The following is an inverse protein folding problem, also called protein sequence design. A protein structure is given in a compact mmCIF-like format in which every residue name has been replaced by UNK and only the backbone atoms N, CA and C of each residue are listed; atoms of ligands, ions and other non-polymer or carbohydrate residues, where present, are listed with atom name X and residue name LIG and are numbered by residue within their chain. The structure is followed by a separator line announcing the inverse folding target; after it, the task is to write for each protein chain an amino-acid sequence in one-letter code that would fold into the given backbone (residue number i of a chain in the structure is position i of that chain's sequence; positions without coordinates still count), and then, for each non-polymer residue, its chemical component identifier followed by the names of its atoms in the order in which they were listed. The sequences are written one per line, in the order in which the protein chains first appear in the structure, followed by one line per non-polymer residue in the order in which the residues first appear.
data_IF_988243551222
#
_entry.id   IF_988243551222
#
_cell.length_a   1.000
_cell.length_b   1.000
_cell.length_c   1.000
_cell.angle_alpha   90.00
_cell.angle_beta   90.00
_cell.angle_gamma   90.00
#
_symmetry.space_group_name_H-M   'P 1'
#
loop_
_entity.id
_entity.type
_entity.pdbx_description
1 polymer ?
#
# COMPACT_ATOMS: atom_id res chain seq x y z
N UNK A 1 -31.29 -19.13 -11.37
CA UNK A 1 -30.48 -17.89 -11.64
C UNK A 1 -29.32 -18.26 -11.40
N UNK A 2 -28.45 -18.29 -12.56
CA UNK A 2 -26.81 -18.36 -11.84
C UNK A 2 -26.17 -17.14 -11.28
N UNK A 3 -25.94 -17.50 -9.83
CA UNK A 3 -25.38 -15.79 -9.64
C UNK A 3 -23.82 -15.97 -10.43
N UNK A 4 -24.01 -14.37 -10.95
CA UNK A 4 -23.05 -14.00 -12.08
C UNK A 4 -21.72 -13.99 -10.57
N UNK A 5 -20.84 -14.40 -10.99
CA UNK A 5 -19.32 -14.38 -10.33
C UNK A 5 -19.20 -12.82 -10.33
N UNK A 6 -19.12 -11.91 -9.07
CA UNK A 6 -18.51 -10.48 -8.78
C UNK A 6 -16.47 -10.76 -8.79
N UNK A 7 -16.40 -9.74 -9.63
CA UNK A 7 -15.09 -8.94 -9.59
C UNK A 7 -14.66 -8.40 -8.54
N UNK A 8 -13.86 -8.60 -7.42
CA UNK A 8 -13.40 -7.71 -6.06
C UNK A 8 -12.43 -6.45 -6.52
N UNK A 9 -12.02 -7.21 -7.99
CA UNK A 9 -10.80 -5.92 -8.85
C UNK A 9 -11.96 -4.66 -9.60
N UNK A 10 -12.25 -5.00 -10.20
CA UNK A 10 -12.98 -3.85 -11.12
C UNK A 10 -14.24 -4.09 -10.97
N UNK A 11 -14.93 -4.84 -9.65
CA UNK A 11 -16.42 -4.13 -10.33
C UNK A 11 -17.23 -5.09 -10.94
N UNK A 12 -17.05 -5.64 -11.67
CA UNK A 12 -17.77 -6.26 -12.93
C UNK A 12 -18.47 -7.51 -12.45
N UNK A 13 -19.68 -7.91 -13.26
CA UNK A 13 -19.83 -9.96 -13.05
C UNK A 13 -19.12 -10.32 -13.86
N UNK A 14 -19.05 -11.52 -13.84
CA UNK A 14 -18.57 -12.82 -15.05
C UNK A 14 -17.13 -13.11 -14.86
N UNK A 15 -16.63 -13.09 -14.27
CA UNK A 15 -15.29 -13.47 -13.63
C UNK A 15 -14.66 -12.99 -12.42
N UNK A 16 -13.91 -13.71 -11.85
CA UNK A 16 -12.88 -13.31 -10.59
C UNK A 16 -11.74 -12.97 -11.22
N UNK A 17 -11.07 -12.42 -9.16
CA UNK A 17 -9.70 -11.20 -9.33
C UNK A 17 -8.80 -12.04 -10.29
N UNK A 18 -8.65 -13.09 -10.02
CA UNK A 18 -7.43 -13.68 -10.58
C UNK A 18 -7.28 -13.34 -12.59
N UNK A 19 -8.77 -13.58 -13.15
CA UNK A 19 -8.90 -13.49 -14.33
C UNK A 19 -9.10 -11.85 -15.22
N UNK A 20 -8.86 -11.38 -13.84
CA UNK A 20 -9.48 -9.58 -14.34
C UNK A 20 -8.27 -9.31 -15.31
N UNK A 21 -8.27 -8.11 -16.16
CA UNK A 21 -7.45 -8.12 -17.42
C UNK A 21 -7.48 -6.42 -17.13
N UNK A 22 -8.27 -6.02 -16.30
CA UNK A 22 -7.69 -4.28 -15.41
C UNK A 22 -6.44 -4.33 -14.53
N UNK A 23 -5.85 -3.19 -14.61
CA UNK A 23 -4.69 -3.61 -13.60
C UNK A 23 -5.61 -3.63 -11.84
N UNK A 24 -4.61 -4.12 -11.00
CA UNK A 24 -4.93 -4.00 -9.51
C UNK A 24 -5.71 -2.74 -9.33
N UNK A 25 -7.00 -2.54 -9.15
CA UNK A 25 -7.57 -1.60 -8.41
C UNK A 25 -7.37 -1.21 -6.90
N UNK A 26 -7.41 -0.18 -6.08
CA UNK A 26 -7.81 0.14 -4.68
C UNK A 26 -8.32 1.51 -5.12
N UNK A 27 -9.42 1.57 -3.89
CA UNK A 27 -10.08 2.76 -4.25
C UNK A 27 -9.67 3.76 -2.24
N UNK A 28 -9.50 5.00 -2.90
CA UNK A 28 -9.38 5.63 -1.14
C UNK A 28 -9.89 7.31 -1.34
N UNK A 29 -9.40 8.04 -0.93
CA UNK A 29 -9.97 9.40 -0.58
C UNK A 29 -8.78 10.02 -0.09
N UNK A 30 -8.45 11.26 -0.85
CA UNK A 30 -7.26 11.98 -0.72
C UNK A 30 -8.42 13.38 0.33
N UNK A 31 -8.11 13.18 1.48
CA UNK A 31 -8.63 14.33 2.25
C UNK A 31 -7.58 15.73 2.94
N UNK A 32 -8.33 16.76 2.32
CA UNK A 32 -7.35 18.13 2.89
C UNK A 32 -8.55 18.44 4.29
N UNK A 33 -7.50 19.27 4.84
CA UNK A 33 -7.70 20.67 5.08
C UNK A 33 -7.08 21.56 5.13
N UNK A 34 -7.57 22.92 5.04
CA UNK A 34 -7.31 23.90 4.70
C UNK A 34 -7.05 25.16 6.12
N UNK A 35 -5.86 25.25 6.02
CA UNK A 35 -4.94 26.27 7.58
C UNK A 35 -4.42 27.24 7.08
N UNK A 36 -5.03 28.30 7.06
CA UNK A 36 -3.82 29.75 7.03
C UNK A 36 -3.56 29.93 5.62
N UNK A 37 -4.46 29.19 4.43
CA UNK A 37 -3.89 29.10 2.97
C UNK A 37 -2.66 27.98 2.84
N UNK A 38 -3.18 27.59 3.51
CA UNK A 38 -1.99 25.91 3.66
C UNK A 38 -2.96 24.87 3.27
N UNK A 39 -2.19 24.12 2.09
CA UNK A 39 -3.48 22.66 2.31
C UNK A 39 -2.35 21.64 3.05
N UNK A 40 -3.01 21.20 3.83
CA UNK A 40 -2.73 19.84 4.46
C UNK A 40 -3.66 18.67 4.17
N UNK A 41 -2.91 17.38 4.31
CA UNK A 41 -3.80 16.32 3.82
C UNK A 41 -3.33 14.86 4.39
N UNK A 42 -4.49 14.21 5.20
CA UNK A 42 -4.10 13.09 5.33
C UNK A 42 -3.61 11.86 4.87
N UNK A 43 -2.37 11.70 5.68
CA UNK A 43 -1.51 10.30 5.21
C UNK A 43 -1.55 9.11 6.27
N UNK A 44 -1.18 7.95 5.65
CA UNK A 44 -1.26 6.99 7.07
C UNK A 44 -0.23 6.24 6.35
N UNK A 45 0.45 5.58 7.33
CA UNK A 45 2.25 5.26 7.42
C UNK A 45 1.11 3.43 7.03
N UNK A 46 2.37 2.92 6.80
CA UNK A 46 2.03 1.22 6.51
C UNK A 46 2.30 0.42 8.14
N UNK A 47 2.11 -0.15 8.63
CA UNK A 47 2.78 -1.28 9.67
C UNK A 47 4.36 -1.60 8.92
N UNK A 48 3.94 -2.43 8.13
CA UNK A 48 5.12 -3.32 7.57
C UNK A 48 5.15 -2.91 5.87
N UNK A 49 6.43 -2.70 5.32
CA UNK A 49 6.50 -2.36 4.20
C UNK A 49 6.32 -3.41 2.85
N UNK A 50 5.39 -2.84 1.62
CA UNK A 50 5.13 -3.65 0.97
C UNK A 50 6.03 -5.19 0.58
N UNK A 51 7.18 -4.78 0.34
CA UNK A 51 8.54 -5.76 0.02
C UNK A 51 8.51 -6.72 1.43
N UNK A 52 8.47 -6.37 2.22
CA UNK A 52 8.48 -7.34 3.27
C UNK A 52 7.34 -8.23 3.95
N UNK A 53 5.94 -7.68 3.53
CA UNK A 53 4.62 -8.77 3.01
C UNK A 53 4.72 -9.24 2.16
N UNK A 54 5.23 -8.83 1.38
CA UNK A 54 4.93 -9.73 0.21
C UNK A 54 6.37 -11.07 -0.38
N UNK A 55 7.43 -10.51 0.47
CA UNK A 55 8.49 -11.49 0.68
C UNK A 55 8.19 -12.63 1.79
N UNK A 56 7.33 -11.90 3.07
CA UNK A 56 6.99 -13.20 3.74
C UNK A 56 5.79 -14.29 3.45
N UNK A 57 5.19 -13.23 2.56
CA UNK A 57 4.69 -14.30 1.77
C UNK A 57 4.84 -14.73 0.68
N UNK A 58 5.64 -15.30 0.18
CA UNK A 58 6.60 -16.14 -0.78
C UNK A 58 6.26 -15.43 -2.26
N UNK A 59 6.01 -14.04 -2.33
CA UNK A 59 5.31 -13.62 -3.79
C UNK A 59 6.18 -12.94 -4.61
N UNK A 60 7.18 -13.56 -4.76
CA UNK A 60 8.71 -13.61 -5.47
C UNK A 60 8.96 -14.76 -6.67
N UNK A 61 9.75 -14.35 -7.41
CA UNK A 61 10.42 -15.42 -8.03
C UNK A 61 11.68 -15.68 -7.21
N UNK A 62 12.56 -16.95 -7.62
CA UNK A 62 13.47 -17.79 -7.17
C UNK A 62 14.65 -17.00 -7.85
N UNK A 63 14.73 -15.70 -8.17
CA UNK A 63 15.87 -15.27 -8.79
C UNK A 63 16.33 -14.01 -8.27
N UNK A 64 17.73 -13.75 -8.57
CA UNK A 64 18.18 -12.26 -7.64
C UNK A 64 17.11 -11.18 -7.65
N UNK A 65 16.80 -10.82 -8.82
CA UNK A 65 16.00 -9.20 -9.16
C UNK A 65 15.08 -9.47 -9.02
N UNK A 66 14.18 -10.46 -8.82
CA UNK A 66 12.76 -10.40 -7.88
C UNK A 66 12.88 -10.34 -6.19
N UNK A 67 13.83 -11.13 -5.88
CA UNK A 67 14.04 -11.35 -4.17
C UNK A 67 14.66 -9.43 -3.78
N UNK A 68 15.43 -9.12 -4.34
CA UNK A 68 16.58 -7.54 -4.38
C UNK A 68 15.48 -6.42 -4.21
N UNK A 69 14.32 -6.48 -5.25
CA UNK A 69 13.12 -5.46 -5.92
C UNK A 69 12.21 -5.26 -4.56
N UNK A 70 11.92 -6.33 -3.76
CA UNK A 70 11.61 -6.48 -2.45
C UNK A 70 12.42 -6.08 -0.92
N UNK A 71 13.58 -6.59 -1.00
CA UNK A 71 14.20 -6.29 0.35
C UNK A 71 14.84 -4.58 -0.09
N UNK A 72 14.75 -3.92 -1.47
CA UNK A 72 15.17 -2.93 -1.51
C UNK A 72 13.88 -1.50 -1.25
N UNK A 73 13.14 -2.15 -0.64
CA UNK A 73 11.61 -1.34 -0.09
C UNK A 73 11.75 -1.50 1.40
N UNK A 74 12.21 -3.10 2.05
CA UNK A 74 12.32 -2.60 2.64
C UNK A 74 13.16 -1.75 3.84
N UNK A 75 12.44 -1.64 4.98
CA UNK A 75 13.05 -0.59 6.24
C UNK A 75 14.39 -1.30 6.71
N UNK A 76 15.48 -0.94 7.39
CA UNK A 76 16.38 -1.54 8.16
C UNK A 76 16.53 -3.33 8.94
N UNK A 77 15.08 -2.67 9.22
CA UNK A 77 14.60 -3.47 10.87
C UNK A 77 14.13 -4.51 9.84
N UNK A 78 13.41 -4.46 9.18
CA UNK A 78 12.83 -5.82 8.10
C UNK A 78 13.77 -6.62 7.14
N UNK A 79 14.53 -6.00 7.08
CA UNK A 79 16.39 -6.84 6.18
C UNK A 79 16.76 -7.70 7.67
N UNK A 80 16.75 -7.16 8.91
CA UNK A 80 17.18 -8.00 9.75
C UNK A 80 16.29 -8.70 10.41
N UNK A 81 15.33 -8.28 10.47
CA UNK A 81 14.14 -9.83 10.57
C UNK A 81 14.21 -10.80 9.99
N UNK A 82 14.62 -10.33 8.30
CA UNK A 82 14.13 -11.81 7.57
C UNK A 82 15.36 -12.32 7.43
N UNK A 83 16.52 -11.96 8.31
CA UNK A 83 17.78 -12.32 8.05
C UNK A 83 18.00 -13.45 9.48
N UNK A 84 17.14 -13.36 10.78
CA UNK A 84 17.10 -13.28 11.83
C UNK A 84 16.09 -14.51 12.44
N UNK A 85 15.27 -14.40 11.92
CA UNK A 85 13.82 -14.89 12.39
C UNK A 85 13.68 -16.28 11.16
N UNK A 86 12.89 -16.77 12.22
CA UNK A 86 12.05 -18.14 10.97
C UNK A 86 10.72 -17.97 10.25
N UNK A 87 10.44 -18.56 9.52
CA UNK A 87 9.28 -17.98 9.03
C UNK A 87 8.13 -17.75 9.66
N UNK A 88 7.92 -18.61 10.67
CA UNK A 88 7.00 -19.00 11.44
C UNK A 88 6.58 -17.91 12.27
N UNK A 89 7.96 -17.05 13.05
CA UNK A 89 7.77 -16.06 13.43
C UNK A 89 7.24 -14.76 13.05
N UNK A 90 8.05 -14.93 11.58
CA UNK A 90 7.41 -13.58 11.13
C UNK A 90 6.11 -13.31 10.46
N UNK A 91 5.93 -15.04 10.46
CA UNK A 91 4.04 -14.84 9.88
C UNK A 91 3.27 -14.54 10.74
N UNK A 92 3.81 -14.73 12.20
CA UNK A 92 2.62 -14.93 13.17
C UNK A 92 2.77 -13.24 13.49
N UNK A 93 3.60 -13.06 13.82
CA UNK A 93 3.43 -11.16 13.58
C UNK A 93 3.05 -9.97 12.59
N UNK A 94 2.66 -10.88 11.01
CA UNK A 94 2.22 -10.24 10.10
C UNK A 94 0.48 -10.70 9.83
N UNK A 95 0.59 -12.19 10.65
CA UNK A 95 -1.40 -12.21 10.73
C UNK A 95 -1.54 -12.53 12.37
N UNK A 96 -1.87 -11.27 12.54
CA UNK A 96 -2.05 -11.37 14.12
C UNK A 96 -3.50 -11.79 13.92
N UNK A 97 -4.34 -11.71 13.36
CA UNK A 97 -6.10 -11.92 13.65
C UNK A 97 -6.59 -13.27 12.46
N UNK A 98 -5.93 -13.50 11.38
CA UNK A 98 -6.28 -14.36 10.73
C UNK A 98 -5.15 -15.53 9.81
N UNK A 99 -3.96 -15.99 11.06
CA UNK A 99 -3.55 -16.87 10.88
C UNK A 99 -4.03 -18.63 10.10
N UNK A 100 -4.97 -18.70 9.71
CA UNK A 100 -5.64 -20.19 9.58
C UNK A 100 -6.29 -19.61 8.37
N UNK A 101 -6.26 -18.73 7.73
CA UNK A 101 -6.93 -18.49 6.40
C UNK A 101 -5.81 -18.65 5.27
N UNK A 102 -3.99 -18.67 5.14
CA UNK A 102 -3.31 -18.82 4.69
C UNK A 102 -2.00 -19.94 4.67
N UNK A 103 -2.83 -21.10 5.06
CA UNK A 103 -1.99 -22.16 5.05
C UNK A 103 -1.23 -22.10 4.02
N UNK A 104 -1.69 -22.81 3.15
CA UNK A 104 -1.35 -23.18 1.43
C UNK A 104 -0.32 -22.28 1.15
N UNK A 105 -0.46 -20.68 1.63
CA UNK A 105 0.58 -19.89 0.94
C UNK A 105 1.91 -19.59 2.12
N UNK A 106 1.40 -20.19 3.52
CA UNK A 106 2.70 -19.96 4.31
C UNK A 106 3.72 -21.25 3.79
N UNK A 107 2.89 -22.58 3.70
CA UNK A 107 3.74 -23.77 3.17
C UNK A 107 4.63 -23.59 1.75
N UNK A 108 4.40 -23.10 0.54
CA UNK A 108 4.82 -22.29 -0.27
C UNK A 108 6.31 -21.31 -0.16
N UNK A 109 5.52 -20.45 1.07
CA UNK A 109 6.48 -19.75 1.27
C UNK A 109 7.84 -20.19 2.02
N UNK A 110 7.65 -21.19 2.95
CA UNK A 110 8.56 -21.96 3.27
C UNK A 110 9.40 -22.80 3.27
N UNK A 111 9.07 -23.15 1.95
CA UNK A 111 9.82 -23.58 0.57
C UNK A 111 10.54 -22.61 0.02
N UNK A 112 10.47 -21.47 -0.22
CA UNK A 112 11.30 -20.55 -1.14
C UNK A 112 12.42 -20.20 -0.15
N UNK A 113 11.93 -19.85 1.22
CA UNK A 113 12.32 -19.39 2.71
C UNK A 113 13.19 -19.79 2.10
N UNK A 114 13.67 -21.58 2.68
CA UNK A 114 14.63 -22.13 2.93
C UNK A 114 15.57 -23.08 1.61
N UNK A 115 15.13 -22.29 0.54
CA UNK A 115 15.76 -22.77 -0.51
C UNK A 115 17.03 -21.59 -0.43
N UNK A 116 16.47 -20.54 -0.52
CA UNK A 116 17.47 -18.81 -0.20
C UNK A 116 18.23 -18.95 0.64
N UNK A 117 17.60 -19.52 1.61
CA UNK A 117 18.87 -19.44 3.36
C UNK A 117 19.53 -20.31 3.27
N UNK A 118 19.45 -21.38 2.89
CA UNK A 118 20.70 -23.27 2.96
C UNK A 118 21.13 -22.98 1.69
N UNK A 119 20.50 -22.96 0.64
CA UNK A 119 20.90 -23.70 -0.87
C UNK A 119 21.54 -22.80 -1.60
N UNK A 120 21.08 -21.25 -1.54
CA UNK A 120 20.98 -20.04 -2.39
C UNK A 120 19.87 -20.57 -3.66
N UNK A 121 20.20 -19.29 -4.48
CA UNK A 121 19.52 -19.27 -5.63
C UNK A 121 21.04 -19.24 -6.78
N UNK A 122 21.14 -19.86 -8.04
CA UNK A 122 22.08 -19.71 -8.86
C UNK A 122 21.74 -18.43 -9.98
N UNK A 123 23.24 -18.14 -10.17
CA UNK A 123 23.19 -16.78 -10.63
C UNK A 123 24.44 -16.53 -11.35
N UNK A 124 24.39 -16.33 -12.72
CA UNK A 124 25.59 -16.37 -13.61
C UNK A 124 26.04 -15.05 -13.48
N UNK A 125 26.97 -14.90 -13.45
CA UNK A 125 27.80 -13.77 -13.19
C UNK A 125 29.20 -13.82 -14.29
N UNK A 126 29.63 -13.22 -15.47
CA UNK A 126 30.58 -13.60 -16.15
C UNK A 126 30.98 -14.65 -16.43
N UNK A 127 30.13 -15.62 -16.81
CA UNK A 127 30.41 -17.41 -16.96
C UNK A 127 30.61 -18.12 -15.53
N UNK A 128 30.54 -17.42 -14.50
CA UNK A 128 30.62 -17.88 -13.80
C UNK A 128 29.26 -18.27 -12.97
N UNK A 129 29.38 -19.69 -12.51
CA UNK A 129 27.64 -20.02 -11.75
C UNK A 129 28.52 -19.44 -9.99
N UNK A 130 27.42 -18.70 -9.56
CA UNK A 130 27.60 -18.58 -8.52
C UNK A 130 25.86 -18.65 -7.01
N UNK A 131 25.92 -19.33 -6.24
CA UNK A 131 24.94 -19.74 -5.23
C UNK A 131 24.86 -18.38 -4.56
N UNK A 132 23.67 -17.60 -5.02
CA UNK A 132 23.81 -16.23 -3.99
C UNK A 132 22.42 -16.57 -3.12
N UNK A 133 23.02 -16.86 -1.38
CA UNK A 133 22.12 -17.03 -0.85
C UNK A 133 21.38 -15.19 -0.12
N UNK A 134 20.19 -15.45 0.59
CA UNK A 134 19.42 -14.31 1.15
C UNK A 134 20.48 -13.32 1.86
N UNK A 135 20.90 -13.83 3.48
CA UNK A 135 22.31 -12.64 2.99
C UNK A 135 23.25 -11.91 2.14
N UNK A 136 23.60 -12.84 1.19
CA UNK A 136 24.34 -11.93 0.34
C UNK A 136 23.28 -10.73 -1.00
N UNK A 137 21.98 -11.34 -0.89
CA UNK A 137 21.40 -10.95 -1.94
C UNK A 137 21.14 -9.44 -0.66
N UNK A 138 20.40 -9.71 0.62
CA UNK A 138 20.44 -8.62 1.35
C UNK A 138 21.71 -7.47 1.59
N UNK A 139 22.37 -7.70 1.44
CA UNK A 139 23.79 -7.34 0.96
C UNK A 139 24.41 -6.18 0.33
N UNK A 140 23.33 -6.68 -1.32
CA UNK A 140 23.24 -6.08 -2.49
C UNK A 140 22.63 -4.56 -2.21
N UNK A 141 21.39 -4.76 -1.34
CA UNK A 141 20.49 -3.41 -1.22
C UNK A 141 21.14 -2.64 -0.07
N UNK A 142 21.28 -1.36 -1.41
CA UNK A 142 21.67 0.23 -1.07
C UNK A 142 20.95 0.89 -0.27
N UNK A 143 19.26 0.96 -0.65
CA UNK A 143 18.27 1.57 0.65
C UNK A 143 18.08 1.09 2.38
N UNK A 144 18.03 2.31 2.90
CA UNK A 144 18.75 2.44 4.25
C UNK A 144 17.40 3.04 4.93
N UNK A 145 16.01 2.76 4.42
CA UNK A 145 15.02 3.64 4.90
C UNK A 145 14.23 2.71 6.64
N UNK A 146 13.54 3.86 7.65
CA UNK A 146 14.08 3.51 8.58
C UNK A 146 12.34 3.18 9.18
N UNK A 147 11.50 3.84 8.03
CA UNK A 147 10.07 3.44 8.19
C UNK A 147 9.85 3.06 7.33
N UNK A 148 7.87 2.61 7.35
CA UNK A 148 7.69 1.83 6.12
C UNK A 148 6.73 2.80 5.56
N UNK A 149 6.16 2.46 4.09
CA UNK A 149 5.49 3.77 3.06
C UNK A 149 4.74 4.29 3.99
N UNK A 150 4.23 5.91 3.76
CA UNK A 150 3.38 6.51 3.26
C UNK A 150 2.52 6.81 2.59
N UNK A 151 1.01 6.89 2.63
CA UNK A 151 0.44 6.86 1.39
C UNK A 151 -1.05 7.27 1.50
N UNK A 152 -1.97 7.81 0.63
CA UNK A 152 -3.17 8.25 0.94
C UNK A 152 -4.03 6.72 1.57
N UNK A 153 -5.08 7.16 2.11
CA UNK A 153 -6.33 6.03 2.92
C UNK A 153 -7.07 5.54 1.82
N UNK A 154 -6.75 4.08 1.54
CA UNK A 154 -7.17 3.46 0.74
C UNK A 154 -7.02 1.34 0.50
N UNK A 155 -7.65 0.91 -0.13
CA UNK A 155 -8.24 -0.29 -0.05
C UNK A 155 -8.56 -0.89 -0.99
N UNK A 156 -8.86 -2.56 -1.23
CA UNK A 156 -9.50 -3.20 -2.21
C UNK A 156 -10.92 -2.98 -2.32
N UNK A 157 -11.64 -3.29 -3.32
CA UNK A 157 -13.22 -3.09 -3.01
C UNK A 157 -13.12 -4.21 -2.03
N UNK A 158 -14.75 -4.40 -1.61
CA UNK A 158 -15.56 -5.46 -1.33
C UNK A 158 -16.63 -5.81 -2.43
N UNK A 159 -17.14 -6.57 -1.74
CA UNK A 159 -18.49 -7.59 -2.61
C UNK A 159 -19.52 -6.30 -2.94
N UNK A 160 -20.37 -6.55 -3.71
CA UNK A 160 -21.11 -5.24 -4.37
C UNK A 160 -21.11 -4.26 -4.46
N UNK A 161 -20.09 -3.43 -3.96
CA UNK A 161 -19.31 -2.17 -3.81
C UNK A 161 -19.15 -1.47 -5.41
N UNK A 162 -19.53 -0.07 -5.26
CA UNK A 162 -19.12 1.06 -6.38
C UNK A 162 -17.99 1.54 -5.91
N UNK A 163 -16.99 2.09 -6.82
CA UNK A 163 -15.99 2.81 -6.49
C UNK A 163 -16.07 3.56 -5.16
N UNK A 164 -17.17 4.83 -5.21
CA UNK A 164 -17.08 5.40 -4.27
C UNK A 164 -17.24 5.05 -2.62
N UNK A 165 -18.19 4.14 -2.86
CA UNK A 165 -18.56 2.98 -1.52
C UNK A 165 -17.32 2.71 -1.06
N UNK A 166 -16.52 1.25 -1.63
CA UNK A 166 -15.35 1.80 -1.56
C UNK A 166 -13.92 2.04 -0.57
N UNK A 167 -14.21 3.68 -1.30
CA UNK A 167 -13.20 4.48 -0.89
C UNK A 167 -13.97 5.07 0.28
N UNK A 168 -14.79 5.26 0.35
CA UNK A 168 -15.55 5.87 1.61
C UNK A 168 -15.19 4.67 2.82
N UNK A 169 -15.52 3.26 2.70
CA UNK A 169 -15.33 1.99 3.64
C UNK A 169 -13.90 2.10 3.96
N UNK A 170 -13.17 2.03 2.89
CA UNK A 170 -11.55 1.93 2.82
C UNK A 170 -10.75 3.17 3.98
N UNK A 171 -11.31 4.47 3.94
CA UNK A 171 -10.78 5.69 4.59
C UNK A 171 -11.44 5.81 5.67
N UNK A 172 -12.54 5.40 5.82
CA UNK A 172 -13.46 5.46 7.35
C UNK A 172 -12.26 4.07 8.13
N UNK A 173 -12.26 3.46 7.51
CA UNK A 173 -11.61 2.04 8.49
C UNK A 173 -9.91 2.33 8.60
N UNK A 174 -9.24 2.57 7.73
CA UNK A 174 -7.58 3.38 7.80
C UNK A 174 -7.47 4.63 8.54
N UNK A 175 -8.74 5.55 8.72
CA UNK A 175 -8.46 6.90 9.46
C UNK A 175 -9.39 6.92 10.88
N UNK A 176 -10.30 6.10 11.21
CA UNK A 176 -11.45 6.11 11.78
C UNK A 176 -12.42 7.65 12.30
N UNK A 177 -12.37 8.26 10.76
CA UNK A 177 -12.92 9.00 10.65
C UNK A 177 -14.64 8.83 10.09
N UNK A 178 -15.58 9.07 10.12
CA UNK A 178 -16.77 8.86 9.51
C UNK A 178 -17.54 10.46 8.64
N UNK A 179 -18.62 10.31 8.25
CA UNK A 179 -19.16 11.21 7.28
C UNK A 179 -19.60 12.41 8.02
N UNK A 180 -19.93 12.10 9.30
CA UNK A 180 -19.13 13.83 9.74
C UNK A 180 -18.55 14.58 10.27
N UNK A 181 -17.08 13.93 9.97
CA UNK A 181 -16.07 14.22 10.27
C UNK A 181 -15.52 15.33 8.64
N UNK A 182 -16.09 14.92 7.24
CA UNK A 182 -15.59 14.87 6.32
C UNK A 182 -16.83 15.54 5.19
N UNK A 183 -16.09 16.27 4.33
CA UNK A 183 -17.16 16.63 3.35
C UNK A 183 -17.03 15.83 1.65
N UNK A 184 -17.13 15.38 1.25
CA UNK A 184 -16.78 14.79 -0.38
C UNK A 184 -17.36 15.70 -0.99
N UNK A 185 -16.33 16.46 -2.10
CA UNK A 185 -16.78 17.38 -2.71
C UNK A 185 -17.28 16.83 -4.49
N UNK A 186 -17.90 17.60 -4.57
CA UNK A 186 -18.65 16.63 -5.98
C UNK A 186 -17.66 16.12 -7.52
N UNK A 187 -16.27 16.27 -7.11
CA UNK A 187 -15.48 16.40 -7.91
C UNK A 187 -15.41 14.72 -8.80
N UNK A 188 -15.01 14.76 -10.09
CA UNK A 188 -14.06 13.67 -10.84
C UNK A 188 -13.40 12.95 -9.83
N UNK A 189 -13.29 11.49 -9.63
CA UNK A 189 -11.95 10.82 -8.95
C UNK A 189 -11.06 11.22 -9.85
N UNK A 190 -9.61 11.60 -8.91
CA UNK A 190 -8.05 11.66 -9.56
C UNK A 190 -7.60 9.93 -9.54
N UNK A 191 -6.82 9.36 -10.24
CA UNK A 191 -6.21 8.27 -10.83
C UNK A 191 -4.76 8.23 -10.73
N UNK A 192 -4.30 7.69 -9.91
CA UNK A 192 -2.59 7.20 -9.92
C UNK A 192 -2.35 5.92 -10.58
N UNK A 193 -1.85 5.94 -11.70
CA UNK A 193 -1.57 4.49 -12.40
C UNK A 193 0.05 4.25 -12.40
N UNK A 194 0.88 2.98 -12.05
CA UNK A 194 1.62 2.80 -12.17
C UNK A 194 2.26 1.34 -11.62
N UNK A 195 3.10 0.51 -12.19
CA UNK A 195 3.99 -0.50 -12.44
C UNK A 195 4.51 -0.91 -11.09
N UNK A 196 4.22 -1.60 -9.86
CA UNK A 196 5.06 -2.06 -8.95
C UNK A 196 5.96 -2.86 -9.26
N UNK A 197 7.18 -3.07 -8.00
CA UNK A 197 8.18 -3.42 -8.36
C UNK A 197 8.17 -4.95 -8.67
N UNK A 198 6.94 -5.41 -8.73
CA UNK A 198 6.26 -7.20 -8.90
C UNK A 198 5.72 -6.93 -10.37
N UNK A 199 5.97 -6.04 -11.00
CA UNK A 199 5.96 -6.10 -12.48
C UNK A 199 4.21 -5.35 -13.02
N UNK A 200 3.44 -5.94 -12.05
CA UNK A 200 2.03 -5.38 -11.95
C UNK A 200 1.50 -3.86 -12.14
N UNK A 201 0.41 -4.08 -12.52
CA UNK A 201 -0.34 -2.63 -13.15
C UNK A 201 -0.88 -2.39 -12.00
N UNK A 202 -0.73 -1.38 -11.20
CA UNK A 202 -1.68 -0.82 -10.44
C UNK A 202 -2.58 0.43 -10.77
N UNK A 203 -4.07 0.63 -10.50
CA UNK A 203 -4.41 1.70 -10.52
C UNK A 203 -5.46 2.23 -9.44
N UNK A 204 -4.87 3.12 -8.95
CA UNK A 204 -5.33 3.68 -7.53
C UNK A 204 -6.29 5.02 -7.78
N UNK A 205 -7.52 4.75 -7.30
CA UNK A 205 -8.88 6.07 -7.58
C UNK A 205 -9.21 6.93 -6.36
N UNK A 206 -9.13 7.97 -6.16
CA UNK A 206 -9.22 8.84 -5.25
C UNK A 206 -10.04 9.39 -5.52
N UNK A 207 -11.54 9.66 -4.26
CA UNK A 207 -11.94 10.65 -4.44
C UNK A 207 -11.53 12.16 -3.38
N UNK A 208 -11.80 12.77 -3.36
CA UNK A 208 -11.38 14.33 -2.54
C UNK A 208 -12.01 14.85 -1.08
N UNK A 209 -11.74 14.94 -0.39
CA UNK A 209 -12.70 15.54 0.79
C UNK A 209 -12.07 16.08 1.29
N UNK A 210 -13.05 17.24 2.13
CA UNK A 210 -12.52 18.10 2.41
C UNK A 210 -12.74 17.88 4.24
N UNK A 211 -11.77 17.88 5.41
CA UNK A 211 -11.69 17.82 6.53
C UNK A 211 -12.65 18.86 7.19
N UNK A 212 -13.52 18.51 8.02
CA UNK A 212 -14.13 19.49 8.71
C UNK A 212 -13.43 20.08 9.91
N UNK A 213 -13.96 21.06 10.36
CA UNK A 213 -12.58 22.20 11.45
C UNK A 213 -12.83 21.12 12.53
N UNK A 214 -11.80 21.01 13.67
CA UNK A 214 -11.68 20.61 14.88
C UNK A 214 -11.61 19.19 15.13
N UNK A 215 -11.29 18.86 14.29
CA UNK A 215 -11.17 17.01 13.91
C UNK A 215 -10.23 16.66 14.30
N UNK A 216 -10.03 15.51 15.06
CA UNK A 216 -8.65 15.43 15.96
C UNK A 216 -7.97 14.05 15.20
N UNK A 217 -6.99 14.23 14.67
CA UNK A 217 -6.29 13.11 13.59
C UNK A 217 -5.57 12.47 14.62
N UNK A 218 -5.70 10.69 14.95
CA UNK A 218 -5.11 10.18 15.86
C UNK A 218 -5.49 8.50 15.32
N UNK A 219 -4.52 7.54 15.50
CA UNK A 219 -4.51 6.03 15.36
C UNK A 219 -5.16 5.86 16.69
N UNK A 220 -6.76 5.49 16.36
CA UNK A 220 -7.34 4.80 17.67
C UNK A 220 -6.71 3.10 18.15
N UNK A 221 -6.59 3.11 19.35
CA UNK A 221 -6.45 2.10 19.75
C UNK A 221 -7.74 0.71 19.78
N UNK A 222 -8.94 1.46 19.76
CA UNK A 222 -9.97 0.33 19.14
C UNK A 222 -10.27 0.04 18.33
N UNK A 223 -10.00 0.49 17.05
CA UNK A 223 -9.90 0.52 15.38
C UNK A 223 -8.97 -0.75 15.21
N UNK A 224 -9.08 -2.02 15.10
CA UNK A 224 -8.76 -3.13 14.73
C UNK A 224 -7.36 -3.16 13.38
N UNK A 225 -8.46 -2.77 12.54
CA UNK A 225 -8.16 -2.29 11.08
C UNK A 225 -7.06 -1.74 10.86
N UNK A 226 -6.66 -0.03 11.79
CA UNK A 226 -5.60 0.13 12.36
C UNK A 226 -4.78 -0.26 12.96
N UNK A 227 -4.92 -1.09 13.46
CA UNK A 227 -3.62 -1.71 14.66
C UNK A 227 -3.07 -2.92 13.83
N UNK A 228 -3.38 -3.79 12.24
CA UNK A 228 -2.93 -4.57 11.91
C UNK A 228 -2.33 -3.82 10.52
N UNK A 229 -2.99 -2.76 10.34
CA UNK A 229 -2.04 -2.27 8.13
C UNK A 229 -1.55 -1.19 8.91
N UNK A 230 -1.52 -0.09 10.06
CA UNK A 230 -1.13 0.80 9.95
C UNK A 230 -0.07 1.44 11.02
N UNK A 231 0.98 2.26 10.93
CA UNK A 231 1.80 2.54 12.02
C UNK A 231 1.92 4.11 12.78
N UNK A 232 1.12 4.87 11.96
CA UNK A 232 0.96 6.23 11.50
C UNK A 232 -0.23 6.95 10.89
N UNK A 233 -0.88 8.29 11.25
CA UNK A 233 -1.76 9.01 10.61
C UNK A 233 -1.27 9.78 10.51
N UNK A 234 -1.05 11.05 10.10
CA UNK A 234 -1.05 12.33 9.74
C UNK A 234 -1.45 13.06 8.91
N UNK A 235 -1.69 14.41 9.27
CA UNK A 235 -1.91 15.87 8.89
C UNK A 235 -0.90 16.10 7.68
N UNK A 236 -0.47 16.36 6.92
CA UNK A 236 0.88 16.89 6.32
C UNK A 236 0.89 17.74 5.28
N UNK A 237 1.60 18.99 5.41
CA UNK A 237 1.75 19.78 4.32
C UNK A 237 2.17 19.04 2.65
N UNK A 238 2.38 19.97 1.97
CA UNK A 238 2.81 19.14 0.81
C UNK A 238 4.20 19.01 0.96
N UNK A 239 5.02 19.66 1.26
CA UNK A 239 6.72 19.45 1.91
C UNK A 239 6.58 18.56 2.45
N UNK A 240 6.15 18.11 3.84
CA UNK A 240 5.69 16.80 4.11
C UNK A 240 5.58 15.58 3.62
N UNK A 241 4.64 16.08 2.56
CA UNK A 241 4.55 14.32 1.92
C UNK A 241 5.45 14.66 0.42
N UNK A 242 6.69 15.17 0.17
CA UNK A 242 7.25 15.11 -0.77
C UNK A 242 8.45 14.39 -0.01
N UNK A 243 8.78 15.15 0.97
CA UNK A 243 9.80 14.44 2.30
C UNK A 243 9.53 12.67 2.72
N UNK A 244 8.43 12.59 2.60
CA UNK A 244 8.14 11.20 2.91
C UNK A 244 7.23 10.21 2.30
N UNK A 245 7.11 10.13 1.34
CA UNK A 245 6.40 9.84 -0.03
C UNK A 245 7.85 8.98 -0.69
N UNK A 246 7.75 7.65 -1.20
CA UNK A 246 9.56 7.46 -1.48
C UNK A 246 9.48 7.88 -2.78
N UNK A 247 10.75 7.99 -2.84
CA UNK A 247 11.71 8.33 -4.12
C UNK A 247 11.10 7.70 -5.83
N UNK A 248 10.35 6.72 -5.38
CA UNK A 248 9.67 5.90 -6.53
C UNK A 248 8.26 5.97 -6.69
N UNK A 249 7.62 6.48 -6.01
CA UNK A 249 5.99 6.85 -6.24
C UNK A 249 5.63 8.31 -6.56
N UNK A 250 6.66 8.19 -7.89
CA UNK A 250 6.30 9.85 -8.47
C UNK A 250 4.90 10.46 -8.71
N UNK A 251 4.39 8.97 -9.50
CA UNK A 251 3.07 8.91 -9.99
C UNK A 251 1.83 9.71 -8.17
N UNK A 252 2.31 9.02 -7.32
CA UNK A 252 1.38 9.50 -6.09
C UNK A 252 1.73 11.43 -5.81
N UNK A 253 3.24 11.91 -6.19
CA UNK A 253 3.26 13.45 -6.51
C UNK A 253 2.62 13.84 -7.26
N UNK A 254 2.53 13.58 -8.37
CA UNK A 254 1.78 14.22 -9.59
C UNK A 254 0.70 14.30 -8.95
N UNK A 255 -0.39 12.90 -8.76
CA UNK A 255 -1.58 13.32 -8.11
C UNK A 255 -2.17 13.99 -7.04
N UNK A 256 -0.89 14.04 -5.86
CA UNK A 256 -1.07 15.32 -5.06
C UNK A 256 -0.96 16.95 -5.93
N UNK A 257 -0.26 16.88 -6.71
CA UNK A 257 0.00 18.39 -7.24
C UNK A 257 -1.29 18.88 -8.12
N UNK A 258 -1.86 17.89 -8.80
CA UNK A 258 -3.00 17.71 -9.56
C UNK A 258 -4.51 18.38 -8.79
N UNK A 259 -4.59 17.27 -7.40
CA UNK A 259 -5.34 17.80 -6.78
C UNK A 259 -5.23 19.58 -6.09
N UNK A 260 -3.81 19.74 -6.02
CA UNK A 260 -4.01 20.97 -5.48
C UNK A 260 -3.83 22.22 -6.25
N UNK A 261 -3.85 22.09 -7.58
CA UNK A 261 -4.02 23.20 -8.91
C UNK A 261 -5.64 23.17 -8.60
N UNK A 262 -6.30 21.73 -8.72
CA UNK A 262 -7.51 21.97 -8.85
C UNK A 262 -8.26 22.72 -7.24
N UNK A 263 -8.01 22.56 -6.43
CA UNK A 263 -8.04 23.56 -5.40
C UNK A 263 -7.73 24.67 -4.86
N UNK A 264 -6.78 25.38 -5.44
CA UNK A 264 -6.47 26.73 -5.58
C UNK A 264 -7.13 26.90 -6.72
N UNK A 265 -7.45 26.34 -7.69
CA UNK A 265 -8.85 26.87 -8.94
C UNK A 265 -10.19 27.31 -8.26
N UNK A 266 -10.60 26.21 -7.17
CA UNK A 266 -12.00 26.45 -6.99
C UNK A 266 -11.93 27.71 -5.58
N UNK A 267 -10.98 27.74 -4.64
CA UNK A 267 -10.87 29.19 -4.24
C UNK A 267 -10.64 30.36 -4.82
N UNK A 268 -9.78 30.27 -5.44
CA UNK A 268 -9.45 31.39 -6.48
C UNK A 268 -11.15 31.86 -7.28
N UNK A 269 -11.79 30.69 -7.92
CA UNK A 269 -12.97 31.44 -7.92
C UNK A 269 -14.30 31.33 -7.61
N UNK A 270 -14.14 31.03 -6.10
CA UNK A 270 -15.17 31.06 -4.97
C UNK A 270 -16.17 29.82 -5.06
N UNK A 271 -15.94 28.82 -6.08
CA UNK A 271 -16.71 27.65 -6.21
C UNK A 271 -16.85 26.61 -4.66
N UNK A 272 -17.67 26.66 -4.24
CA UNK A 272 -17.94 25.77 -3.06
C UNK A 272 -19.20 24.76 -3.92
N UNK A 273 -18.51 23.34 -3.55
CA UNK A 273 -18.48 22.04 -3.87
C UNK A 273 -19.24 21.06 -2.74
#
# INVERSE_FOLDING_TARGET
MEQKTFCYNCGNYGHIFKNCHYPIISLGIICYHKLNDEYKFILVRRKDTLGYTDFIRGKYLLNKDSILNLVNIMTIKEKENILKYDLKKLWDELWTISKDEHIDEFEKSKEKLDIIRNNGIEEQNNGIKEQLKLVDIVKLSNTKYQDPEWGFPKGKREKDENNLEGSIREFEEETNLNKDHYKLLNLKPVIENYIGSNTKKYRHIYYIAKLLPEVKIELSENNIFQKTELSSIQLMSYEDVVENIRPYNKEKLAVLESVIETLKYLDEHKIDL
#
